data_IF_057061669129
#
_entry.id   IF_057061669129
#
_cell.length_a   1.000
_cell.length_b   1.000
_cell.length_c   1.000
_cell.angle_alpha   90.00
_cell.angle_beta   90.00
_cell.angle_gamma   90.00
#
_symmetry.space_group_name_H-M   'P 1'
#
loop_
_entity.id
_entity.type
_entity.pdbx_description
1 polymer ?
#
# COMPACT_ATOMS: atom_id res chain seq x y z
N UNK A 1 11.59 3.08 0.91
CA UNK A 1 10.11 3.05 0.65
C UNK A 1 10.06 3.76 -0.87
N UNK A 2 10.05 2.83 -1.62
CA UNK A 2 9.79 3.50 -3.57
C UNK A 2 8.99 5.05 -3.13
N UNK A 3 9.04 6.19 -4.26
CA UNK A 3 8.28 7.38 -3.85
C UNK A 3 6.84 7.07 -4.35
N UNK A 4 6.59 5.80 -4.97
CA UNK A 4 5.05 5.76 -5.92
C UNK A 4 4.34 4.94 -4.44
N UNK A 5 5.00 4.79 -3.27
CA UNK A 5 3.76 3.96 -2.59
C UNK A 5 3.73 4.82 -1.46
N UNK A 6 3.60 5.68 -1.46
CA UNK A 6 3.94 7.05 -0.10
C UNK A 6 2.48 7.54 -0.29
N UNK A 7 1.32 7.58 -0.87
CA UNK A 7 0.58 8.17 -1.21
C UNK A 7 -0.54 7.77 -0.48
N UNK A 8 -0.81 5.76 0.11
CA UNK A 8 -1.22 4.53 0.42
C UNK A 8 -0.71 5.36 1.95
N UNK A 9 0.45 5.09 2.40
CA UNK A 9 1.47 4.97 3.56
C UNK A 9 1.93 6.37 3.90
N UNK A 10 0.79 7.07 3.99
CA UNK A 10 1.26 8.79 4.81
C UNK A 10 1.71 8.55 6.32
N UNK A 11 0.75 7.99 7.16
CA UNK A 11 0.75 7.47 8.32
C UNK A 11 1.58 6.39 9.21
N UNK A 12 1.88 6.52 10.42
CA UNK A 12 2.03 5.03 11.05
C UNK A 12 0.96 3.90 10.78
N UNK A 13 1.07 3.04 9.88
CA UNK A 13 0.03 2.05 9.68
C UNK A 13 0.26 1.02 10.64
N UNK A 14 -0.87 0.46 11.54
CA UNK A 14 -0.46 -0.26 12.55
C UNK A 14 -1.21 -1.97 12.09
N UNK A 15 -0.09 -2.40 11.33
CA UNK A 15 -0.21 -3.81 11.64
C UNK A 15 -0.89 -4.38 12.73
N UNK A 16 -2.02 -4.35 13.54
CA UNK A 16 -2.78 -5.27 14.30
C UNK A 16 -2.55 -6.31 13.91
N UNK A 17 -1.31 -7.03 14.74
CA UNK A 17 -1.05 -8.58 14.54
C UNK A 17 -2.45 -9.73 14.72
N UNK A 18 -3.25 -9.96 13.54
CA UNK A 18 -4.00 -10.98 13.59
C UNK A 18 -4.21 -10.98 11.63
N UNK A 19 -3.56 -12.37 11.33
CA UNK A 19 -3.66 -12.98 9.93
C UNK A 19 -3.81 -12.55 8.80
N UNK A 20 -3.11 -11.04 8.32
CA UNK A 20 -3.06 -10.82 7.11
C UNK A 20 -4.57 -9.40 6.71
N UNK A 21 -5.09 -9.27 8.16
CA UNK A 21 -5.98 -7.77 7.85
C UNK A 21 -4.83 -6.66 7.97
N UNK A 22 -4.92 -5.78 6.88
CA UNK A 22 -4.71 -4.39 7.24
C UNK A 22 -5.69 -3.27 7.56
N UNK A 23 -5.86 -2.62 8.92
CA UNK A 23 -6.67 -1.83 9.15
C UNK A 23 -5.73 -0.18 8.88
N UNK A 24 -7.24 -0.03 7.58
CA UNK A 24 -7.02 1.42 6.44
C UNK A 24 -7.14 2.28 8.02
N UNK A 25 -6.65 3.30 7.70
CA UNK A 25 -6.50 4.84 8.13
C UNK A 25 -7.73 5.48 7.86
N UNK A 26 -8.94 5.87 8.82
CA UNK A 26 -9.80 6.63 8.92
C UNK A 26 -10.05 7.43 7.45
N UNK A 27 -8.83 8.47 6.85
CA UNK A 27 -9.35 9.39 5.66
C UNK A 27 -8.85 8.48 4.60
N UNK A 28 -8.61 6.97 4.69
CA UNK A 28 -8.14 6.50 3.13
C UNK A 28 -9.55 5.74 2.94
N UNK A 29 -10.65 6.14 3.96
CA UNK A 29 -11.73 5.27 3.89
C UNK A 29 -12.53 6.42 2.66
N UNK A 30 -12.63 7.64 2.84
CA UNK A 30 -12.76 9.01 2.21
C UNK A 30 -12.53 8.83 0.87
N UNK A 31 -11.06 8.99 1.13
CA UNK A 31 -10.10 9.09 -0.10
C UNK A 31 -10.47 7.80 -1.19
N UNK A 32 -10.50 6.77 -0.84
CA UNK A 32 -11.07 5.24 -1.64
C UNK A 32 -12.20 5.38 -2.46
N UNK A 33 -13.42 6.14 -1.36
CA UNK A 33 -14.80 6.18 -2.42
C UNK A 33 -14.68 7.44 -3.17
N UNK A 34 -13.85 8.29 -3.39
CA UNK A 34 -14.12 9.41 -4.09
C UNK A 34 -12.93 8.95 -5.57
N UNK A 35 -12.42 7.98 -5.28
CA UNK A 35 -11.16 7.71 -6.36
C UNK A 35 -12.07 6.32 -7.05
N UNK A 36 -12.96 6.04 -6.66
CA UNK A 36 -13.83 4.89 -7.36
C UNK A 36 -14.75 6.12 -7.80
N UNK A 37 -15.10 6.58 -7.07
CA UNK A 37 -16.22 7.68 -7.97
C UNK A 37 -15.82 8.50 -9.03
N UNK A 38 -14.29 9.02 -9.15
CA UNK A 38 -13.56 9.20 -10.28
C UNK A 38 -13.51 8.53 -11.34
N UNK A 39 -13.43 7.11 -10.63
CA UNK A 39 -13.81 5.79 -11.87
C UNK A 39 -14.57 5.77 -13.26
N UNK A 40 -15.96 6.01 -12.14
CA UNK A 40 -16.88 5.85 -12.86
C UNK A 40 -17.23 7.05 -14.08
N UNK A 41 -16.73 8.10 -13.72
CA UNK A 41 -16.95 9.63 -14.16
C UNK A 41 -17.89 10.65 -13.06
N UNK A 42 -18.03 10.18 -12.52
CA UNK A 42 -18.63 11.37 -11.38
C UNK A 42 -17.91 12.47 -11.08
N UNK A 43 -18.60 13.77 -10.95
CA UNK A 43 -17.91 15.27 -10.60
C UNK A 43 -17.15 14.83 -9.21
N UNK A 44 -16.21 14.33 -9.07
CA UNK A 44 -15.12 14.69 -7.65
C UNK A 44 -13.80 14.93 -7.56
N UNK A 45 -13.46 15.73 -6.46
CA UNK A 45 -12.32 16.00 -6.22
C UNK A 45 -11.59 14.76 -5.76
N UNK A 46 -10.46 13.80 -6.17
CA UNK A 46 -9.31 13.36 -5.89
C UNK A 46 -7.89 14.12 -5.23
N UNK A 47 -7.32 13.86 -4.29
CA UNK A 47 -6.68 14.56 -3.42
C UNK A 47 -5.13 14.31 -4.63
N UNK A 48 -4.47 15.41 -4.68
CA UNK A 48 -3.23 15.76 -5.70
C UNK A 48 -2.51 14.01 -5.49
N UNK A 49 -2.23 13.79 -4.02
CA UNK A 49 -1.75 12.52 -4.27
C UNK A 49 -2.06 11.18 -4.93
N UNK A 50 -3.14 11.43 -4.98
CA UNK A 50 -4.02 10.00 -5.51
C UNK A 50 -4.49 10.14 -7.04
N UNK A 51 -3.91 11.31 -7.58
CA UNK A 51 -4.59 11.79 -9.39
C UNK A 51 -4.29 10.48 -10.16
N UNK A 52 -2.19 10.72 -9.80
CA UNK A 52 -2.09 9.96 -10.86
C UNK A 52 -2.26 8.51 -11.13
N UNK A 53 -2.37 7.79 -9.58
CA UNK A 53 -2.97 6.18 -9.44
C UNK A 53 -4.64 5.96 -9.94
N UNK A 54 -5.15 7.57 -9.52
CA UNK A 54 -6.93 7.25 -10.21
C UNK A 54 -6.57 7.35 -11.81
N UNK A 55 -5.96 8.13 -12.33
CA UNK A 55 -5.85 8.20 -13.51
C UNK A 55 -5.61 6.74 -14.09
N UNK A 56 -4.42 6.33 -13.61
CA UNK A 56 -3.73 4.74 -14.16
C UNK A 56 -4.87 3.57 -13.84
N UNK A 57 -5.37 3.90 -13.14
CA UNK A 57 -6.67 2.76 -12.86
C UNK A 57 -7.73 2.93 -13.80
N UNK A 58 -8.26 4.47 -14.17
CA UNK A 58 -9.35 4.24 -15.11
C UNK A 58 -8.89 4.30 -16.50
N UNK A 59 -7.70 4.15 -16.62
CA UNK A 59 -7.15 4.17 -18.22
C UNK A 59 -7.25 2.66 -18.58
N UNK A 60 -6.83 1.61 -17.30
CA UNK A 60 -6.73 0.32 -17.05
C UNK A 60 -8.23 -0.44 -17.49
N UNK A 61 -9.42 0.72 -17.49
CA UNK A 61 -11.21 0.18 -17.10
C UNK A 61 -11.40 1.36 -17.45
N UNK A 62 -11.55 1.52 -18.71
CA UNK A 62 -11.98 2.90 -19.69
C UNK A 62 -13.97 2.85 -19.34
N UNK A 63 -14.05 1.62 -19.70
CA UNK A 63 -15.41 1.23 -19.85
C UNK A 63 -16.37 0.97 -18.14
N UNK A 64 -15.54 1.28 -17.61
CA UNK A 64 -15.74 1.30 -16.01
C UNK A 64 -17.26 2.14 -15.51
N UNK A 65 -18.25 1.62 -15.21
CA UNK A 65 -19.19 2.58 -14.89
C UNK A 65 -20.52 2.13 -13.46
N UNK A 66 -20.13 1.34 -13.36
CA UNK A 66 -20.30 0.41 -11.43
C UNK A 66 -19.51 0.56 -10.91
N UNK A 67 -20.34 1.45 -10.44
CA UNK A 67 -19.73 2.18 -8.63
C UNK A 67 -18.95 0.87 -7.73
N UNK A 68 -19.91 -0.33 -7.35
CA UNK A 68 -19.79 -1.54 -6.35
C UNK A 68 -18.08 -1.73 -7.26
N UNK A 69 -18.15 -2.24 -8.34
CA UNK A 69 -16.81 -2.92 -9.15
C UNK A 69 -15.99 -1.96 -9.12
N UNK A 70 -16.08 -0.22 -9.07
CA UNK A 70 -15.12 0.63 -9.00
C UNK A 70 -14.51 0.81 -7.81
N UNK A 71 -15.65 0.71 -6.81
CA UNK A 71 -14.91 0.20 -4.81
C UNK A 71 -14.10 -0.78 -4.69
N UNK A 72 -14.44 -2.04 -5.55
CA UNK A 72 -13.49 -3.35 -5.42
C UNK A 72 -12.40 -3.39 -5.87
N UNK A 73 -11.86 -2.66 -7.04
CA UNK A 73 -10.68 -2.41 -7.97
C UNK A 73 -9.84 -1.66 -7.16
N UNK A 74 -10.45 -0.34 -6.87
CA UNK A 74 -9.60 0.54 -5.92
C UNK A 74 -9.17 -0.12 -4.45
N UNK A 75 -9.97 -0.72 -4.03
CA UNK A 75 -9.38 -2.12 -2.64
C UNK A 75 -8.62 -2.71 -2.89
N UNK A 76 -8.37 -3.84 -3.74
CA UNK A 76 -7.79 -4.36 -4.70
C UNK A 76 -6.04 -3.66 -4.59
N UNK A 77 -6.51 -2.56 -5.72
CA UNK A 77 -5.01 -1.68 -6.12
C UNK A 77 -4.83 -0.93 -4.66
N UNK A 78 -5.04 -0.79 -3.62
CA UNK A 78 -5.21 -0.34 -1.86
C UNK A 78 -4.11 -1.54 -1.51
N UNK A 79 -4.97 -2.93 -1.69
CA UNK A 79 -4.25 -4.29 -1.00
C UNK A 79 -2.76 -4.71 -1.85
N UNK A 80 -2.81 -4.14 -2.95
CA UNK A 80 -1.39 -4.60 -3.63
C UNK A 80 -0.15 -3.96 -3.42
N UNK A 81 -0.66 -2.38 -3.36
CA UNK A 81 0.29 -0.98 -2.91
C UNK A 81 0.11 -1.69 -1.14
N UNK A 82 -0.18 -1.82 -0.17
CA UNK A 82 0.23 -2.30 1.34
C UNK A 82 1.28 -3.39 1.14
N UNK A 83 0.75 -4.76 0.66
CA UNK A 83 1.42 -5.74 0.91
C UNK A 83 3.08 -5.25 -0.12
N UNK A 84 2.96 -4.40 -1.40
CA UNK A 84 4.28 -3.85 -1.55
C UNK A 84 5.28 -3.19 -0.77
N UNK A 85 4.56 -2.35 0.51
CA UNK A 85 5.27 -1.21 0.92
C UNK A 85 5.66 -2.50 2.44
N UNK A 86 4.87 -3.64 3.02
CA UNK A 86 5.37 -4.57 3.42
C UNK A 86 6.13 -5.44 3.46
N UNK A 87 6.19 -5.89 1.92
CA UNK A 87 7.53 -6.31 1.44
C UNK A 87 8.93 -5.45 1.42
N UNK A 88 8.72 -4.16 1.95
CA UNK A 88 9.64 -3.22 1.70
C UNK A 88 10.11 -2.50 3.06
N UNK A 89 9.27 -3.24 4.06
CA UNK A 89 9.51 -2.77 5.57
C UNK A 89 10.65 -3.47 6.45
N UNK A 90 11.39 -4.58 5.84
CA UNK A 90 12.29 -5.49 6.38
C UNK A 90 13.15 -4.37 6.49
N UNK A 91 13.89 -4.69 7.76
CA UNK A 91 14.94 -4.02 8.50
C UNK A 91 16.33 -4.61 7.66
N UNK A 92 16.41 -5.67 7.40
CA UNK A 92 16.90 -6.37 6.49
C UNK A 92 16.38 -6.88 5.57
N UNK A 93 17.29 -6.18 3.95
CA UNK A 93 16.45 -6.83 2.99
C UNK A 93 16.83 -8.21 2.56
N UNK A 94 15.81 -9.28 2.11
CA UNK A 94 16.00 -10.59 1.95
C UNK A 94 16.82 -10.68 0.30
N UNK A 95 17.92 -10.03 0.73
CA UNK A 95 19.32 -9.92 -0.41
C UNK A 95 20.12 -10.54 0.07
N UNK A 96 21.35 -10.74 -0.21
CA UNK A 96 22.68 -11.36 -0.17
C UNK A 96 23.43 -10.36 1.55
N UNK A 97 23.11 -8.84 0.63
CA UNK A 97 23.80 -7.79 1.72
C UNK A 97 23.02 -7.33 3.05
N UNK A 98 21.74 -7.83 2.75
CA UNK A 98 20.84 -7.52 3.83
C UNK A 98 20.89 -8.89 4.98
N UNK A 99 21.11 -10.08 4.37
CA UNK A 99 20.99 -11.33 5.17
C UNK A 99 22.69 -11.82 5.70
N UNK A 100 24.02 -10.95 5.03
CA UNK A 100 24.61 -10.68 5.82
C UNK A 100 24.94 -10.16 7.32
N UNK A 101 24.13 -8.78 6.65
CA UNK A 101 24.11 -7.74 8.02
C UNK A 101 23.13 -7.62 8.92
N UNK A 102 22.43 -8.72 8.53
CA UNK A 102 21.25 -9.37 9.55
C UNK A 102 22.26 -10.42 10.57
N UNK A 103 23.33 -11.29 10.08
CA UNK A 103 23.82 -12.03 10.68
C UNK A 103 25.31 -11.08 11.54
N UNK A 104 25.41 -10.27 11.18
CA UNK A 104 26.30 -9.43 12.58
C UNK A 104 25.56 -8.64 13.24
N UNK A 105 23.90 -8.24 12.91
CA UNK A 105 23.84 -7.90 13.98
C UNK A 105 23.53 -8.84 15.35
N UNK A 106 23.11 -10.22 14.99
CA UNK A 106 22.91 -11.70 15.45
C UNK A 106 24.03 -11.53 16.02
N UNK A 107 25.27 -12.05 15.76
CA UNK A 107 26.55 -11.76 16.20
C UNK A 107 26.75 -10.84 17.66
N UNK A 108 26.60 -9.78 17.34
CA UNK A 108 26.67 -8.39 17.95
C UNK A 108 26.07 -8.84 18.99
N UNK A 109 24.74 -9.13 19.14
CA UNK A 109 23.59 -8.93 20.29
C UNK A 109 24.11 -10.66 21.11
N UNK A 110 25.21 -11.18 20.61
CA UNK A 110 25.26 -13.16 21.33
C UNK A 110 23.85 -13.98 21.76
N UNK A 111 23.12 -13.99 20.38
CA UNK A 111 22.17 -15.02 20.05
C UNK A 111 22.46 -16.00 19.29
N UNK A 112 23.59 -15.91 18.54
CA UNK A 112 24.40 -17.24 18.14
C UNK A 112 25.08 -17.85 19.59
N UNK A 113 24.97 -18.76 20.14
CA UNK A 113 25.58 -19.80 20.90
C UNK A 113 26.73 -20.59 20.41
N UNK A 114 28.17 -20.50 20.44
CA UNK A 114 28.85 -21.12 19.95
C UNK A 114 28.94 -22.65 19.04
#
# INVERSE_FOLDING_TARGET
MAPVFRHIKKENIGLIEVMGLAILPPRLKEEVEQVASYLVGEAVTVADYHQEWADQLKSQHPDLTDKEKALAIVKDSVGAIFARVLEDAGVYKQTEQGQTAFMRFVEQVGILLD
#
